data_IF_857208960514
#
_entry.id   IF_857208960514
#
_cell.length_a   1.000
_cell.length_b   1.000
_cell.length_c   1.000
_cell.angle_alpha   90.00
_cell.angle_beta   90.00
_cell.angle_gamma   90.00
#
_symmetry.space_group_name_H-M   'P 1'
#
loop_
_entity.id
_entity.type
_entity.pdbx_description
1 polymer ?
#
# COMPACT_ATOMS: atom_id res chain seq x y z
N UNK A 1 -24.01 -12.10 -18.74
CA UNK A 1 -23.60 -11.39 -17.61
C UNK A 1 -22.16 -12.81 -17.61
N UNK A 2 -20.44 -12.79 -17.47
CA UNK A 2 -20.10 -13.35 -16.79
C UNK A 2 -20.22 -13.13 -15.29
N UNK A 3 -19.25 -14.19 -15.03
CA UNK A 3 -19.48 -13.94 -13.31
C UNK A 3 -19.03 -12.87 -12.41
N UNK A 4 -17.41 -12.23 -13.17
CA UNK A 4 -17.31 -11.02 -12.55
C UNK A 4 -18.04 -9.86 -12.85
N UNK A 5 -19.12 -9.90 -13.20
CA UNK A 5 -19.76 -8.71 -13.17
C UNK A 5 -20.56 -8.65 -12.07
N UNK A 6 -20.86 -7.11 -12.48
CA UNK A 6 -20.94 -6.51 -11.01
C UNK A 6 -22.44 -5.42 -11.11
N UNK A 7 -23.79 -5.21 -10.83
CA UNK A 7 -24.54 -4.17 -10.97
C UNK A 7 -24.35 -2.82 -9.97
N UNK A 8 -24.44 -1.61 -11.12
CA UNK A 8 -24.35 -0.01 -10.60
C UNK A 8 -24.91 -0.17 -9.18
N UNK A 9 -26.45 -0.91 -9.24
CA UNK A 9 -26.82 -1.25 -7.62
C UNK A 9 -25.58 -1.70 -6.24
N UNK A 10 -25.41 -2.95 -6.99
CA UNK A 10 -24.42 -4.00 -5.66
C UNK A 10 -23.16 -3.10 -5.71
N UNK A 11 -22.57 -2.30 -6.68
CA UNK A 11 -21.42 -1.49 -6.23
C UNK A 11 -21.94 -0.41 -5.55
N UNK A 12 -22.66 0.80 -6.23
CA UNK A 12 -23.89 1.96 -5.07
C UNK A 12 -23.76 1.50 -3.40
N UNK A 13 -24.32 0.34 -3.15
CA UNK A 13 -24.36 -0.82 -1.63
C UNK A 13 -23.21 -0.45 -0.79
N UNK A 14 -22.19 -1.09 -1.91
CA UNK A 14 -20.66 -1.58 -1.27
C UNK A 14 -20.16 -0.12 -0.98
N UNK A 15 -20.48 1.27 -1.87
CA UNK A 15 -19.35 2.13 -1.15
C UNK A 15 -20.37 2.63 -0.19
N UNK A 16 -21.10 2.85 -0.52
CA UNK A 16 -21.89 3.58 0.83
C UNK A 16 -21.98 3.37 2.17
N UNK A 17 -21.74 1.70 2.34
CA UNK A 17 -21.15 1.18 3.21
C UNK A 17 -19.78 1.31 3.79
N UNK A 18 -19.16 1.60 2.89
CA UNK A 18 -17.46 1.75 3.07
C UNK A 18 -17.15 3.05 2.99
N UNK A 19 -18.27 4.57 2.37
CA UNK A 19 -17.87 5.49 2.90
C UNK A 19 -18.55 5.60 4.50
N UNK A 20 -19.52 5.29 4.76
CA UNK A 20 -20.21 4.86 6.15
C UNK A 20 -18.94 4.40 7.27
N UNK A 21 -18.39 3.20 6.78
CA UNK A 21 -17.29 2.95 7.84
C UNK A 21 -16.01 3.40 8.04
N UNK A 22 -15.52 3.61 7.32
CA UNK A 22 -14.25 4.66 6.79
C UNK A 22 -14.41 5.69 7.58
N UNK A 23 -15.53 6.61 7.35
CA UNK A 23 -15.46 7.91 7.96
C UNK A 23 -16.02 7.89 9.64
N UNK A 24 -16.12 6.39 10.31
CA UNK A 24 -17.14 6.37 11.30
C UNK A 24 -15.49 7.19 12.69
N UNK A 25 -16.15 7.82 13.31
CA UNK A 25 -14.87 8.54 14.06
C UNK A 25 -13.79 9.41 13.97
N UNK A 26 -14.14 9.94 12.15
CA UNK A 26 -13.36 10.80 11.26
C UNK A 26 -13.87 12.65 11.37
N UNK A 27 -13.33 13.23 11.57
CA UNK A 27 -13.70 14.61 10.75
C UNK A 27 -13.03 14.98 9.91
N UNK A 28 -13.83 16.17 8.67
CA UNK A 28 -13.09 16.66 7.73
C UNK A 28 -12.38 17.89 7.92
N UNK A 29 -11.10 18.12 7.31
CA UNK A 29 -10.72 19.59 7.68
C UNK A 29 -10.76 20.43 6.62
N UNK A 30 -10.34 21.51 6.72
CA UNK A 30 -10.33 23.22 6.15
C UNK A 30 -9.26 22.95 4.95
N UNK A 31 -8.34 21.73 5.47
CA UNK A 31 -6.87 22.00 5.13
C UNK A 31 -6.53 20.31 5.11
N UNK A 32 -7.23 19.93 4.22
CA UNK A 32 -6.98 18.67 4.07
C UNK A 32 -5.89 17.73 3.94
N UNK A 33 -5.48 16.88 4.45
CA UNK A 33 -3.69 16.18 3.37
C UNK A 33 -4.53 14.71 3.17
N UNK A 34 -3.69 14.61 1.69
CA UNK A 34 -3.84 13.02 1.20
C UNK A 34 -2.54 12.18 1.13
N UNK A 35 -2.48 11.55 1.49
CA UNK A 35 -0.87 10.77 1.57
C UNK A 35 -0.94 9.66 0.62
N UNK A 36 0.04 9.52 -0.18
CA UNK A 36 0.22 8.56 -1.02
C UNK A 36 1.18 7.80 -0.52
N UNK A 37 1.02 6.23 -0.54
CA UNK A 37 2.03 5.33 0.07
C UNK A 37 2.69 4.78 -0.71
N UNK A 38 4.01 4.42 -0.43
CA UNK A 38 5.25 3.99 -2.34
C UNK A 38 5.86 2.65 -1.10
N UNK A 39 6.86 2.09 -2.11
CA UNK A 39 7.24 0.72 -1.09
C UNK A 39 6.66 -0.45 -1.68
N UNK A 40 7.91 -1.31 -2.06
CA UNK A 40 8.02 -2.51 -1.97
C UNK A 40 7.60 -3.54 -1.67
N UNK A 41 6.47 -4.45 -1.92
CA UNK A 41 5.52 -5.61 -1.33
C UNK A 41 6.64 -6.26 0.06
N UNK A 42 5.71 -6.63 1.32
CA UNK A 42 6.63 -6.67 2.35
C UNK A 42 7.67 -5.90 3.00
N UNK A 43 7.76 -4.43 2.30
CA UNK A 43 8.36 -3.76 3.25
C UNK A 43 8.11 -3.47 4.41
N UNK A 44 6.82 -3.46 4.61
CA UNK A 44 6.19 -2.94 5.91
C UNK A 44 5.02 -1.90 6.22
N UNK A 45 4.53 -1.66 4.91
CA UNK A 45 3.55 -0.33 4.58
C UNK A 45 2.78 -0.04 5.96
N UNK A 46 2.51 -0.86 6.74
CA UNK A 46 1.68 -0.90 7.53
C UNK A 46 2.61 -0.11 8.84
N UNK A 47 3.66 -0.50 8.86
CA UNK A 47 4.32 0.93 9.33
C UNK A 47 3.55 2.52 9.84
N UNK A 48 3.91 2.74 8.48
CA UNK A 48 3.64 4.28 8.04
C UNK A 48 1.59 3.92 8.34
N UNK A 49 1.17 3.36 8.20
CA UNK A 49 -0.59 3.18 8.47
C UNK A 49 0.05 3.83 10.54
N UNK A 50 0.36 3.13 11.20
CA UNK A 50 0.66 3.63 12.55
C UNK A 50 0.95 4.25 12.94
N UNK A 51 2.43 5.22 12.19
CA UNK A 51 2.74 6.38 12.59
C UNK A 51 1.94 7.52 12.33
N UNK A 52 1.19 7.20 10.74
CA UNK A 52 0.20 8.52 10.37
C UNK A 52 -1.01 8.43 10.95
N UNK A 53 -1.03 6.76 11.63
CA UNK A 53 -2.36 7.08 12.55
C UNK A 53 -2.65 7.65 13.96
N UNK A 54 -1.12 7.59 14.18
CA UNK A 54 -0.56 8.39 15.71
C UNK A 54 -0.29 9.40 15.96
N UNK A 55 0.00 10.19 14.37
CA UNK A 55 0.22 11.49 13.44
C UNK A 55 -0.56 12.52 13.77
N UNK A 56 -2.10 11.85 12.99
CA UNK A 56 -3.41 12.50 12.83
C UNK A 56 -3.90 12.11 14.10
N UNK A 57 -3.78 11.38 15.30
CA UNK A 57 -5.04 11.45 16.49
C UNK A 57 -5.73 10.66 15.58
N UNK A 58 -5.49 9.45 14.72
CA UNK A 58 -6.60 8.13 14.31
C UNK A 58 -7.69 9.73 13.10
N UNK A 59 -7.18 10.84 13.30
CA UNK A 59 -8.12 11.45 12.27
C UNK A 59 -7.55 11.25 10.87
N UNK A 60 -7.51 10.20 10.34
CA UNK A 60 -7.37 9.80 8.83
C UNK A 60 -7.71 8.48 8.29
N UNK A 61 -8.34 8.49 7.04
CA UNK A 61 -8.89 7.06 6.61
C UNK A 61 -8.00 6.49 5.58
N UNK A 62 -7.78 5.64 6.37
CA UNK A 62 -6.89 4.35 5.24
C UNK A 62 -7.47 3.89 4.61
N UNK A 63 -7.02 4.01 2.70
CA UNK A 63 -7.84 3.10 1.75
C UNK A 63 -6.77 1.82 0.86
N UNK A 64 -7.33 1.21 1.44
CA UNK A 64 -6.59 -0.08 1.08
C UNK A 64 -7.64 -0.98 0.18
N UNK A 65 -7.08 -1.22 -1.12
CA UNK A 65 -7.44 -1.80 -2.21
C UNK A 65 -7.71 -2.83 -2.35
N UNK A 66 -7.07 -3.80 -1.42
CA UNK A 66 -6.63 -5.08 -1.52
C UNK A 66 -8.46 -5.67 -0.74
N UNK A 67 -8.30 -4.62 0.72
CA UNK A 67 -9.77 -4.91 1.48
C UNK A 67 -11.53 -4.98 0.65
N UNK A 68 -11.25 -4.44 -0.58
CA UNK A 68 -12.35 -4.07 -1.41
C UNK A 68 -12.73 -5.59 -1.67
N UNK A 69 -11.71 -6.37 -2.39
CA UNK A 69 -11.49 -7.40 -3.59
C UNK A 69 -12.65 -8.28 -2.91
N UNK A 70 -12.75 -8.96 -1.64
CA UNK A 70 -13.83 -9.40 -0.95
C UNK A 70 -15.01 -9.05 -1.00
N UNK A 71 -15.23 -7.63 -1.19
CA UNK A 71 -16.39 -7.33 -1.09
C UNK A 71 -17.32 -7.30 -2.38
N UNK A 72 -16.65 -7.75 -3.84
CA UNK A 72 -17.24 -8.13 -4.61
C UNK A 72 -18.13 -9.15 -4.23
N UNK A 73 -19.70 -8.10 -5.23
CA UNK A 73 -21.01 -9.32 -5.19
C UNK A 73 -21.01 -11.04 -5.29
N UNK A 74 -19.89 -11.37 -6.17
CA UNK A 74 -19.63 -12.52 -6.38
C UNK A 74 -18.24 -13.27 -5.63
N UNK A 75 -18.18 -12.83 -5.02
CA UNK A 75 -16.41 -13.36 -4.28
C UNK A 75 -16.09 -14.35 -4.00
N UNK A 76 -17.85 -15.43 -3.47
CA UNK A 76 -17.33 -16.42 -2.93
C UNK A 76 -17.00 -17.32 -3.95
N UNK A 77 -18.14 -17.10 -5.27
CA UNK A 77 -18.21 -17.60 -6.69
C UNK A 77 -16.78 -17.54 -7.42
N UNK A 78 -16.56 -16.62 -7.41
CA UNK A 78 -15.42 -16.18 -7.92
C UNK A 78 -13.96 -17.00 -7.15
N UNK A 79 -14.18 -17.07 -5.77
CA UNK A 79 -12.78 -17.91 -5.31
C UNK A 79 -13.08 -19.36 -5.46
N UNK A 80 -14.14 -19.77 -5.35
CA UNK A 80 -14.40 -21.42 -5.92
C UNK A 80 -14.17 -21.70 -7.16
N UNK A 81 -14.44 -20.97 -7.68
CA UNK A 81 -14.52 -21.26 -9.66
C UNK A 81 -12.79 -21.08 -10.02
N UNK A 82 -11.84 -19.77 -9.52
CA UNK A 82 -10.45 -19.76 -9.62
C UNK A 82 -9.44 -19.37 -8.95
N UNK A 83 -9.81 -19.60 -7.25
CA UNK A 83 -9.26 -20.12 -5.68
C UNK A 83 -8.18 -18.73 -6.02
N UNK A 84 -7.05 -18.69 -6.14
CA UNK A 84 -5.94 -17.81 -6.23
C UNK A 84 -5.91 -16.76 -7.06
N UNK A 85 -6.62 -17.19 -8.10
CA UNK A 85 -6.52 -16.17 -9.42
C UNK A 85 -7.33 -15.40 -9.21
N UNK A 86 -8.71 -15.79 -8.41
CA UNK A 86 -9.52 -14.67 -8.19
C UNK A 86 -9.67 -13.24 -8.55
N UNK A 87 -7.89 -13.27 -8.01
CA UNK A 87 -7.69 -11.40 -7.86
C UNK A 87 -7.73 -10.57 -9.20
N UNK A 88 -7.38 -11.61 -10.50
CA UNK A 88 -7.78 -11.14 -11.62
C UNK A 88 -9.15 -10.66 -11.97
N UNK A 89 -9.99 -11.33 -11.45
CA UNK A 89 -11.50 -11.05 -11.62
C UNK A 89 -12.05 -10.04 -10.82
N UNK A 90 -11.59 -9.41 -9.35
CA UNK A 90 -11.87 -8.76 -8.09
C UNK A 90 -11.15 -7.47 -8.79
N UNK A 91 -10.00 -7.76 -9.72
CA UNK A 91 -9.48 -6.23 -9.63
C UNK A 91 -10.36 -4.93 -9.94
N UNK A 92 -11.00 -4.95 -10.86
CA UNK A 92 -12.16 -4.01 -11.74
C UNK A 92 -12.35 -3.36 -10.43
N UNK A 93 -13.49 -3.85 -9.91
CA UNK A 93 -14.23 -3.53 -8.82
C UNK A 93 -13.60 -3.22 -7.60
N UNK A 94 -12.22 -3.94 -7.32
CA UNK A 94 -11.51 -2.98 -6.18
C UNK A 94 -10.79 -1.80 -6.47
N UNK A 95 -10.31 -1.49 -7.66
CA UNK A 95 -9.97 -0.47 -8.18
C UNK A 95 -10.66 0.51 -8.74
N UNK A 96 -12.24 0.11 -8.97
CA UNK A 96 -13.17 1.28 -8.65
C UNK A 96 -13.48 1.48 -7.98
N UNK A 97 -13.71 0.80 -6.92
CA UNK A 97 -14.31 1.16 -5.15
C UNK A 97 -13.05 2.09 -4.45
N UNK A 98 -11.67 2.06 -5.05
CA UNK A 98 -10.89 2.82 -4.45
C UNK A 98 -11.35 4.43 -4.92
N UNK A 99 -10.94 4.74 -6.51
CA UNK A 99 -11.44 5.48 -7.09
C UNK A 99 -12.64 6.40 -6.84
N UNK A 100 -13.76 5.60 -6.79
CA UNK A 100 -14.88 6.42 -6.18
C UNK A 100 -14.48 6.73 -4.41
N UNK A 101 -13.88 5.99 -3.82
CA UNK A 101 -13.96 6.36 -2.11
C UNK A 101 -12.69 7.46 -2.36
N UNK A 102 -11.53 7.89 -2.85
CA UNK A 102 -10.70 9.01 -3.16
C UNK A 102 -11.43 9.85 -3.58
N UNK A 103 -12.82 9.71 -4.42
CA UNK A 103 -13.97 10.65 -4.95
C UNK A 103 -14.58 11.60 -4.09
N UNK A 104 -15.25 10.66 -3.76
CA UNK A 104 -16.31 10.86 -2.62
C UNK A 104 -15.14 11.78 -0.93
N UNK A 105 -14.33 10.40 -1.16
CA UNK A 105 -13.79 11.43 0.48
C UNK A 105 -13.12 13.03 0.37
N UNK A 106 -12.51 13.17 -0.95
CA UNK A 106 -12.09 14.33 -1.37
C UNK A 106 -12.56 15.27 -1.53
N UNK A 107 -14.12 15.02 -1.95
CA UNK A 107 -14.85 15.85 -1.70
C UNK A 107 -15.39 16.48 -0.57
N UNK A 108 -15.68 15.13 0.49
CA UNK A 108 -15.93 15.46 2.47
C UNK A 108 -15.40 16.54 2.61
N UNK A 109 -13.52 16.71 2.21
CA UNK A 109 -13.01 17.38 3.15
C UNK A 109 -11.91 16.06 4.16
N UNK A 110 -11.86 14.93 3.83
CA UNK A 110 -11.32 14.12 4.95
C UNK A 110 -9.82 13.89 4.70
N UNK A 111 -9.41 13.72 5.73
CA UNK A 111 -7.87 13.57 5.67
C UNK A 111 -7.84 11.91 5.51
N UNK A 112 -6.49 11.74 4.37
CA UNK A 112 -6.83 10.55 3.98
C UNK A 112 -5.61 8.97 3.34
N UNK A 113 -4.84 8.18 3.60
CA UNK A 113 -3.74 7.14 3.17
C UNK A 113 -4.27 6.38 2.22
N UNK A 114 -3.48 6.88 1.10
CA UNK A 114 -3.79 5.60 -0.16
C UNK A 114 -2.87 5.19 -0.24
N UNK A 115 -3.02 3.51 0.07
CA UNK A 115 -2.19 2.39 -0.20
C UNK A 115 -1.64 2.29 -1.60
N UNK A 116 -0.18 1.63 -1.92
CA UNK A 116 0.07 2.19 -3.08
C UNK A 116 1.93 1.50 -3.18
N UNK A 117 2.11 1.20 -4.12
CA UNK A 117 3.82 0.43 -4.52
C UNK A 117 4.25 1.37 -5.03
N UNK A 118 3.75 2.57 -6.06
CA UNK A 118 4.53 3.66 -6.75
C UNK A 118 5.06 2.86 -8.10
N UNK A 119 4.90 1.50 -8.55
CA UNK A 119 5.41 0.94 -9.80
C UNK A 119 5.41 1.92 -10.74
N UNK A 120 4.31 2.39 -10.94
CA UNK A 120 4.46 3.75 -11.95
C UNK A 120 4.47 4.85 -11.75
N UNK A 121 4.54 6.50 -12.23
CA UNK A 121 4.18 7.07 -11.85
C UNK A 121 3.31 7.82 -12.29
N UNK A 122 2.07 7.43 -13.20
CA UNK A 122 0.84 8.00 -13.84
C UNK A 122 -0.18 8.14 -12.55
N UNK A 123 -0.18 6.70 -12.18
CA UNK A 123 -1.49 6.39 -11.17
C UNK A 123 -1.08 7.52 -9.87
N UNK A 124 -0.13 7.82 -9.38
CA UNK A 124 0.07 9.02 -8.60
C UNK A 124 0.54 10.05 -8.64
N UNK A 125 0.36 10.25 -9.79
CA UNK A 125 0.48 11.83 -10.77
C UNK A 125 -0.95 12.23 -10.59
N UNK A 126 -2.04 11.62 -11.46
CA UNK A 126 -3.05 11.67 -11.63
C UNK A 126 -3.55 11.98 -10.55
N UNK A 127 -3.26 10.86 -9.23
CA UNK A 127 -4.22 10.99 -8.03
C UNK A 127 -3.96 12.57 -7.27
N UNK A 128 -2.76 12.41 -7.19
CA UNK A 128 -1.74 13.94 -6.99
C UNK A 128 -2.26 14.95 -7.09
N UNK A 129 -2.80 15.42 -8.94
CA UNK A 129 -3.23 16.38 -9.45
C UNK A 129 -4.42 16.87 -9.33
N UNK A 130 -5.41 15.74 -8.99
CA UNK A 130 -7.03 15.67 -8.24
C UNK A 130 -6.92 16.11 -7.25
N UNK A 131 -6.10 15.52 -6.48
CA UNK A 131 -6.15 16.10 -5.00
C UNK A 131 -6.18 17.49 -4.58
N UNK A 132 -5.09 18.17 -5.20
CA UNK A 132 -4.75 19.55 -5.36
C UNK A 132 -5.45 20.20 -6.06
N UNK A 133 -6.07 20.04 -7.34
CA UNK A 133 -7.36 20.83 -7.81
C UNK A 133 -8.79 21.17 -6.73
N UNK A 134 -8.65 20.33 -6.13
CA UNK A 134 -9.52 19.84 -4.75
C UNK A 134 -9.22 20.83 -3.28
N UNK A 135 -7.89 21.49 -3.17
CA UNK A 135 -7.19 21.88 -2.36
C UNK A 135 -6.62 21.28 -1.23
N UNK A 136 -6.13 20.10 -1.63
CA UNK A 136 -5.30 19.03 -0.62
C UNK A 136 -4.17 19.32 -0.52
N UNK A 137 -3.77 19.41 0.91
CA UNK A 137 -2.30 19.24 0.89
C UNK A 137 -1.87 17.72 0.31
N UNK A 138 -1.03 17.41 -0.87
CA UNK A 138 -0.92 16.19 -1.00
C UNK A 138 0.86 15.71 -0.70
N UNK A 139 0.69 14.65 -0.15
CA UNK A 139 1.95 14.32 0.53
C UNK A 139 2.53 12.64 -0.10
N UNK A 140 3.51 12.89 0.22
CA UNK A 140 4.66 10.70 -0.53
C UNK A 140 4.57 10.60 0.88
N UNK A 141 4.60 9.04 1.24
CA UNK A 141 5.27 8.72 2.37
C UNK A 141 5.89 6.94 2.03
N UNK A 142 6.97 6.90 2.43
CA UNK A 142 7.94 5.85 1.34
C UNK A 142 8.03 4.84 2.57
N UNK A 143 8.37 3.39 2.42
CA UNK A 143 9.06 2.74 3.09
C UNK A 143 10.00 1.96 2.25
N UNK A 144 10.90 1.91 3.04
CA UNK A 144 12.03 1.02 2.11
C UNK A 144 13.07 0.08 3.09
N UNK A 145 13.09 -1.00 2.49
CA UNK A 145 14.23 -2.04 3.35
C UNK A 145 14.85 -2.76 2.21
N UNK A 146 15.88 -3.29 2.94
CA UNK A 146 16.42 -4.22 1.89
C UNK A 146 15.63 -5.38 1.12
N UNK A 147 15.83 -5.30 -0.41
CA UNK A 147 15.16 -6.69 -1.07
C UNK A 147 14.69 -7.94 -0.84
N UNK A 148 15.78 -8.18 -0.40
CA UNK A 148 15.42 -9.65 0.16
C UNK A 148 15.25 -9.59 1.93
N UNK A 149 15.02 -8.52 2.66
CA UNK A 149 14.33 -8.44 3.88
C UNK A 149 12.90 -8.21 3.57
N UNK A 150 12.56 -7.34 2.32
CA UNK A 150 11.05 -7.13 1.59
C UNK A 150 10.65 -8.53 1.58
N UNK A 151 11.50 -9.26 0.54
CA UNK A 151 11.10 -10.23 -0.60
C UNK A 151 10.77 -11.19 0.88
N UNK A 152 11.47 -11.84 1.66
CA UNK A 152 11.60 -12.80 2.64
C UNK A 152 10.32 -12.53 3.43
N UNK A 153 9.86 -11.06 3.64
CA UNK A 153 8.61 -11.28 4.61
C UNK A 153 7.53 -11.43 3.72
N UNK A 154 7.50 -11.44 2.70
CA UNK A 154 6.40 -11.63 1.42
C UNK A 154 6.10 -12.90 1.74
N UNK A 155 7.27 -14.31 1.62
CA UNK A 155 7.25 -15.45 1.48
C UNK A 155 6.89 -16.07 3.03
N UNK A 156 7.40 -15.46 4.52
CA UNK A 156 7.04 -15.48 5.60
C UNK A 156 5.20 -14.99 5.87
N UNK A 157 4.92 -14.04 5.48
CA UNK A 157 3.36 -13.54 5.08
C UNK A 157 2.11 -14.43 4.49
N UNK A 158 3.27 -15.25 3.24
CA UNK A 158 2.35 -16.50 2.08
C UNK A 158 1.86 -17.54 3.49
N UNK A 159 3.14 -18.02 3.80
CA UNK A 159 3.23 -19.71 4.80
C UNK A 159 2.25 -19.14 5.88
N UNK A 160 2.07 -17.88 7.02
CA UNK A 160 1.42 -17.38 7.67
C UNK A 160 -0.36 -17.67 7.45
N UNK A 161 -0.48 -16.93 6.02
CA UNK A 161 -1.69 -16.86 5.48
C UNK A 161 -2.24 -18.48 5.15
N UNK A 162 -1.28 -19.28 4.96
CA UNK A 162 -1.44 -20.69 4.55
C UNK A 162 -1.86 -21.61 5.41
N UNK A 163 -1.08 -21.03 6.45
CA UNK A 163 -1.69 -21.73 7.75
C UNK A 163 -3.21 -21.62 8.45
N UNK A 164 -3.90 -20.38 7.89
CA UNK A 164 -4.85 -19.99 8.60
C UNK A 164 -5.85 -20.49 7.21
N UNK A 165 -5.91 -20.17 6.18
CA UNK A 165 -6.46 -20.82 5.34
C UNK A 165 -5.43 -20.82 3.87
N UNK A 166 -5.41 -21.74 3.27
CA UNK A 166 -4.74 -22.18 2.03
C UNK A 166 -5.34 -21.99 0.74
N UNK A 167 -6.68 -21.64 0.69
CA UNK A 167 -7.56 -21.04 -0.39
C UNK A 167 -7.50 -19.69 -0.45
N UNK A 168 -6.94 -18.85 0.81
CA UNK A 168 -7.16 -17.53 0.41
C UNK A 168 -5.58 -17.25 0.58
N UNK A 169 -4.63 -17.47 0.68
CA UNK A 169 -3.21 -17.78 0.27
C UNK A 169 -2.68 -17.56 -0.75
N UNK A 170 -1.93 -16.35 -1.04
CA UNK A 170 -1.33 -15.63 -2.21
C UNK A 170 0.33 -15.45 -2.35
N UNK A 171 0.65 -15.73 -2.60
CA UNK A 171 2.24 -15.54 -3.03
C UNK A 171 2.05 -14.54 -3.69
N UNK A 172 3.62 -13.87 -3.17
CA UNK A 172 4.01 -12.52 -4.11
C UNK A 172 5.00 -12.64 -5.00
N UNK A 173 4.41 -12.87 -6.02
CA UNK A 173 5.43 -13.28 -7.42
C UNK A 173 7.02 -12.67 -7.29
N UNK A 174 8.18 -12.86 -7.88
CA UNK A 174 8.92 -12.48 -6.85
C UNK A 174 8.88 -11.49 -8.09
N UNK A 175 8.59 -11.44 -9.43
CA UNK A 175 9.17 -10.42 -11.03
C UNK A 175 8.05 -9.29 -10.15
N UNK A 176 6.86 -9.67 -9.78
CA UNK A 176 6.18 -8.50 -8.85
C UNK A 176 7.00 -7.37 -8.21
N UNK A 177 7.42 -8.37 -7.44
CA UNK A 177 8.66 -7.79 -5.99
C UNK A 177 9.39 -6.57 -6.83
N UNK A 178 10.40 -7.48 -7.19
CA UNK A 178 11.69 -7.00 -7.93
C UNK A 178 11.23 -5.97 -8.99
N UNK A 179 9.92 -5.76 -9.81
CA UNK A 179 9.52 -4.68 -10.50
C UNK A 179 9.53 -3.74 -9.71
N UNK A 180 8.66 -3.37 -8.41
CA UNK A 180 8.58 -2.47 -8.05
C UNK A 180 10.34 -2.03 -7.43
N UNK A 181 11.20 -3.06 -6.83
CA UNK A 181 12.35 -2.63 -6.40
C UNK A 181 13.07 -1.68 -7.45
N UNK A 182 13.25 -2.62 -8.80
CA UNK A 182 14.05 -1.46 -9.86
C UNK A 182 13.62 -0.23 -10.09
N UNK A 183 12.09 0.14 -10.05
CA UNK A 183 11.63 1.14 -10.82
C UNK A 183 11.64 2.41 -9.28
N UNK A 184 11.28 1.87 -8.16
CA UNK A 184 10.94 2.85 -7.00
C UNK A 184 11.70 4.21 -6.96
N UNK A 185 13.36 3.73 -6.83
CA UNK A 185 14.23 4.88 -7.13
C UNK A 185 13.89 5.98 -8.16
N UNK A 186 13.81 5.30 -9.41
CA UNK A 186 13.30 6.47 -10.83
C UNK A 186 12.31 7.27 -10.77
N UNK A 187 11.17 5.79 -10.33
CA UNK A 187 9.87 7.01 -10.08
C UNK A 187 9.81 7.89 -8.94
N UNK A 188 10.06 7.46 -7.93
CA UNK A 188 10.65 8.22 -6.89
C UNK A 188 11.47 9.94 -7.49
N UNK A 189 12.44 9.93 -8.09
CA UNK A 189 13.23 10.96 -8.51
C UNK A 189 12.20 11.57 -9.39
N UNK A 190 11.98 11.02 -10.57
CA UNK A 190 10.95 11.59 -11.45
C UNK A 190 9.26 12.46 -10.92
N UNK A 191 8.84 11.86 -9.69
CA UNK A 191 8.27 12.64 -8.65
C UNK A 191 8.70 13.80 -8.16
N UNK A 192 9.90 13.63 -8.13
CA UNK A 192 10.57 14.69 -7.20
C UNK A 192 11.07 15.83 -8.26
N UNK A 193 11.22 15.78 -9.13
CA UNK A 193 11.29 16.52 -10.50
C UNK A 193 10.07 17.11 -11.01
N UNK A 194 8.56 16.26 -10.97
CA UNK A 194 7.61 17.05 -11.37
C UNK A 194 7.36 17.83 -10.10
N UNK A 195 7.67 18.00 -8.66
CA UNK A 195 7.26 18.72 -7.53
C UNK A 195 6.36 18.92 -7.76
N UNK A 196 5.35 17.37 -7.71
CA UNK A 196 3.57 17.73 -7.48
C UNK A 196 3.24 17.70 -5.25
N UNK A 197 4.04 16.58 -4.98
CA UNK A 197 4.46 16.46 -3.25
C UNK A 197 4.88 17.93 -2.69
N UNK A 198 3.53 17.91 -1.79
CA UNK A 198 4.26 19.40 -0.90
C UNK A 198 4.98 18.69 0.16
N UNK A 199 5.71 17.34 0.74
CA UNK A 199 6.23 16.79 1.52
C UNK A 199 6.56 15.17 1.16
N UNK A 200 7.91 14.79 0.44
CA UNK A 200 7.93 13.58 0.80
C UNK A 200 9.50 12.98 1.88
N UNK A 201 8.24 12.11 2.79
CA UNK A 201 9.08 11.26 3.83
C UNK A 201 9.45 9.79 3.59
N UNK A 202 10.34 9.53 4.37
CA UNK A 202 11.02 7.64 3.97
C UNK A 202 10.89 7.47 5.44
N UNK A 203 10.60 6.45 5.66
CA UNK A 203 10.47 5.45 6.92
C UNK A 203 10.87 3.97 6.76
N UNK A 204 11.47 3.67 8.17
CA UNK A 204 11.80 2.01 7.92
C UNK A 204 11.31 1.88 9.09
N UNK A 205 11.46 0.15 9.33
CA UNK A 205 10.78 -0.89 10.08
C UNK A 205 10.68 -0.57 11.35
N UNK A 206 11.63 0.03 11.95
CA UNK A 206 11.21 0.41 12.96
C UNK A 206 10.43 2.02 13.50
N UNK A 207 9.90 2.22 12.70
CA UNK A 207 9.41 4.15 12.66
C UNK A 207 9.94 4.91 13.05
N UNK A 208 11.63 5.06 12.51
CA UNK A 208 12.36 6.14 12.30
C UNK A 208 12.13 6.59 10.48
N UNK A 209 11.91 7.93 10.95
CA UNK A 209 11.77 8.94 9.44
C UNK A 209 13.38 9.21 9.38
N UNK A 210 13.70 8.64 8.47
CA UNK A 210 15.19 8.74 7.74
C UNK A 210 14.98 9.83 6.67
N UNK A 211 14.12 10.23 6.32
CA UNK A 211 14.09 11.62 5.15
C UNK A 211 12.87 11.81 5.53
N UNK A 212 12.93 13.72 5.26
CA UNK A 212 11.70 14.38 5.28
C UNK A 212 12.19 15.66 4.32
N UNK A 213 11.60 15.63 3.31
CA UNK A 213 11.90 17.03 2.16
C UNK A 213 11.42 18.28 2.67
N UNK A 214 10.81 18.70 3.72
CA UNK A 214 10.93 19.87 4.57
C UNK A 214 11.97 20.19 6.06
N UNK A 215 12.75 18.55 5.95
CA UNK A 215 14.16 19.10 6.79
C UNK A 215 15.37 18.58 6.15
N UNK A 216 15.61 17.92 5.06
CA UNK A 216 16.67 17.63 3.58
C UNK A 216 16.82 18.05 2.77
N UNK A 217 17.66 18.82 2.45
CA UNK A 217 17.56 19.42 0.99
C UNK A 217 18.28 17.90 -0.15
N UNK A 218 19.09 16.63 0.80
CA UNK A 218 19.26 15.92 -0.54
C UNK A 218 18.00 15.45 -1.13
N UNK A 219 17.82 14.29 -1.83
CA UNK A 219 16.95 13.81 -3.12
C UNK A 219 16.25 12.70 -2.21
N UNK A 220 14.92 12.43 -2.21
CA UNK A 220 14.26 11.36 -1.69
C UNK A 220 14.93 9.85 -2.05
N UNK A 221 15.20 10.19 -3.61
CA UNK A 221 15.55 8.85 -4.53
C UNK A 221 16.85 8.48 -4.07
N UNK A 222 17.96 9.45 -4.08
CA UNK A 222 19.06 9.50 -3.46
C UNK A 222 19.12 8.40 -2.19
N UNK A 223 18.73 9.10 -0.99
CA UNK A 223 18.17 8.40 0.14
C UNK A 223 17.28 6.73 0.13
N UNK A 224 16.72 6.93 -0.80
CA UNK A 224 15.95 5.85 -0.82
C UNK A 224 17.00 4.18 -1.70
N UNK A 225 18.19 4.86 -2.65
CA UNK A 225 18.92 3.92 -3.17
C UNK A 225 19.94 3.61 -2.15
N UNK A 226 20.17 4.53 -1.20
CA UNK A 226 21.12 3.81 -0.13
C UNK A 226 20.48 3.02 0.58
N UNK A 227 19.19 3.21 0.90
CA UNK A 227 18.77 2.11 1.74
C UNK A 227 18.52 1.04 1.21
N UNK A 228 18.01 0.96 -0.35
CA UNK A 228 17.68 -0.24 -1.05
C UNK A 228 19.14 -1.14 -1.06
N UNK A 229 20.03 -0.72 -1.61
CA UNK A 229 21.46 -1.33 -2.25
C UNK A 229 22.74 -0.73 -1.55
N UNK A 230 22.76 0.09 -0.76
CA UNK A 230 23.75 0.69 0.37
C UNK A 230 24.19 -0.76 1.09
N UNK A 231 25.39 -0.66 1.94
CA UNK A 231 25.69 -1.47 2.92
C UNK A 231 24.42 -1.80 3.83
N UNK A 232 24.95 -3.11 4.40
CA UNK A 232 24.06 -3.73 5.33
C UNK A 232 24.41 -3.72 6.79
N UNK A 233 23.23 -3.30 7.64
CA UNK A 233 24.18 -2.81 9.15
C UNK A 233 23.68 -4.19 9.81
N UNK A 234 24.05 -4.07 11.05
CA UNK A 234 23.69 -5.30 11.78
C UNK A 234 22.21 -5.96 11.88
N UNK A 235 21.53 -4.62 12.27
CA UNK A 235 19.83 -4.91 12.95
C UNK A 235 19.36 -5.92 11.24
N UNK A 236 20.46 -5.30 9.90
CA UNK A 236 19.36 -6.11 8.88
C UNK A 236 19.83 -7.55 8.67
N UNK A 237 21.23 -7.53 9.32
CA UNK A 237 21.64 -8.93 9.02
C UNK A 237 20.94 -9.57 10.38
N UNK A 238 20.86 -9.45 11.42
CA UNK A 238 19.96 -10.02 12.15
C UNK A 238 18.53 -10.24 12.21
N UNK A 239 18.03 -8.97 11.09
CA UNK A 239 16.42 -9.48 10.40
C UNK A 239 16.36 -10.64 9.52
N UNK A 240 17.41 -11.02 8.68
CA UNK A 240 17.62 -11.86 7.74
C UNK A 240 17.63 -13.00 8.53
N UNK A 241 18.68 -13.32 9.49
CA UNK A 241 18.43 -14.40 9.98
C UNK A 241 17.43 -15.13 10.73
N UNK A 242 16.96 -14.04 11.29
CA UNK A 242 15.75 -14.63 12.33
C UNK A 242 14.14 -15.43 10.94
N UNK A 243 14.37 -14.28 10.39
CA UNK A 243 13.05 -13.94 9.08
C UNK A 243 13.85 -15.45 8.26
N UNK A 244 14.39 -16.06 8.29
CA UNK A 244 15.15 -17.37 7.52
C UNK A 244 14.64 -18.50 8.57
N UNK A 245 14.78 -18.46 9.82
CA UNK A 245 14.46 -19.64 10.98
C UNK A 245 13.33 -19.46 10.85
N UNK A 246 12.34 -18.13 10.93
CA UNK A 246 11.00 -18.58 10.62
C UNK A 246 10.30 -18.59 9.75
N UNK A 247 10.74 -18.69 8.49
CA UNK A 247 10.48 -18.99 7.39
C UNK A 247 10.93 -20.64 6.78
N UNK A 248 11.82 -21.44 7.83
CA UNK A 248 11.90 -22.75 7.67
C UNK A 248 10.84 -23.64 8.56
N UNK A 249 10.79 -22.60 9.83
CA UNK A 249 9.93 -23.34 10.54
C UNK A 249 8.51 -23.23 10.19
N UNK A 250 7.82 -22.32 9.66
CA UNK A 250 6.73 -22.28 9.10
C UNK A 250 6.20 -23.00 7.60
N UNK A 251 7.33 -23.34 6.73
CA UNK A 251 7.26 -24.30 5.43
C UNK A 251 7.28 -25.43 6.36
N UNK A 252 7.96 -25.87 6.85
CA UNK A 252 7.68 -27.52 7.72
C UNK A 252 6.40 -27.78 8.37
N UNK A 253 6.09 -26.80 8.76
CA UNK A 253 5.17 -26.89 9.81
C UNK A 253 3.67 -26.93 8.74
N UNK A 254 3.81 -26.50 7.77
CA UNK A 254 2.51 -26.44 6.94
C UNK A 254 2.76 -27.19 5.45
N UNK A 255 4.03 -28.20 5.63
CA UNK A 255 4.24 -29.20 4.51
C UNK A 255 4.30 -28.74 3.18
N UNK A 256 4.97 -27.58 3.54
CA UNK A 256 6.19 -27.32 2.14
C UNK A 256 7.37 -27.62 1.75
#
# INVERSE_FOLDING_TARGET
MEIQDYTDSAFKHALARNVRSLTRGKKSSKQPIAILLGGQSGAGKTTIHRIKQKEFQSNIVIIDGDSFRSQHPHYLGLQQEYGKDSVEYTKDFAGKMVESLVTELSHLGYNFLIEGTLRTIDVPKKTAQLLKSKGYEVQLALIATKPELSYLSTLIRYEELYAINPHQARATPKEHHDFIVNHLVDNTRQLEELAIFERIQIYQRDRSCVYDSKENTTSAATVLHDLLFGEWNQVEKEMLKSGEEMLKVLTVRNGC
#
